data_IF_276244175861
#
_entry.id   IF_276244175861
#
_cell.length_a   1.000
_cell.length_b   1.000
_cell.length_c   1.000
_cell.angle_alpha   90.00
_cell.angle_beta   90.00
_cell.angle_gamma   90.00
#
_symmetry.space_group_name_H-M   'P 1'
#
loop_
_entity.id
_entity.type
_entity.pdbx_description
1 polymer ?
#
# COMPACT_ATOMS: atom_id res chain seq x y z
N UNK A 1 -79.88 -4.00 1.83
CA UNK A 1 -78.73 -3.65 2.87
C UNK A 1 -77.32 -4.59 2.20
N UNK A 2 -76.22 -4.04 1.79
CA UNK A 2 -75.15 -4.80 1.03
C UNK A 2 -74.21 -3.45 1.94
N UNK A 3 -73.45 -4.14 2.84
CA UNK A 3 -72.62 -3.38 3.57
C UNK A 3 -70.82 -4.02 2.23
N UNK A 4 -70.31 -3.36 2.56
CA UNK A 4 -69.14 -3.35 1.32
C UNK A 4 -68.23 -3.46 2.69
N UNK A 5 -67.18 -4.21 2.46
CA UNK A 5 -66.15 -4.01 3.50
C UNK A 5 -64.76 -3.52 2.25
N UNK A 6 -64.16 -2.45 2.84
CA UNK A 6 -63.14 -2.01 2.27
C UNK A 6 -61.83 -2.61 3.15
N UNK A 7 -61.04 -3.40 1.88
CA UNK A 7 -60.14 -4.23 2.72
C UNK A 7 -58.62 -3.36 2.31
N UNK A 8 -58.51 -2.93 3.67
CA UNK A 8 -57.17 -1.85 3.10
C UNK A 8 -56.02 -2.45 2.82
N UNK A 9 -55.10 -2.83 1.94
CA UNK A 9 -53.62 -3.35 1.68
C UNK A 9 -52.67 -2.56 2.17
N UNK A 10 -52.49 -2.52 3.56
CA UNK A 10 -51.21 -2.31 3.53
C UNK A 10 -49.98 -2.55 3.28
N UNK A 11 -48.79 -1.56 2.45
CA UNK A 11 -47.64 -2.10 1.48
C UNK A 11 -46.50 -1.39 3.04
N UNK A 12 -46.43 -2.21 3.48
CA UNK A 12 -45.31 -2.49 4.21
C UNK A 12 -44.07 -2.12 3.30
N UNK A 13 -43.30 -1.18 2.79
CA UNK A 13 -42.33 -0.89 1.85
C UNK A 13 -41.51 -1.80 3.10
N UNK A 14 -40.42 -2.33 3.13
CA UNK A 14 -38.61 -2.46 3.60
C UNK A 14 -37.60 -1.77 2.75
N UNK A 15 -37.51 -0.58 3.80
CA UNK A 15 -36.22 0.09 2.74
C UNK A 15 -34.94 -0.94 3.39
N UNK A 16 -34.58 -1.54 2.62
CA UNK A 16 -33.07 -1.89 2.68
C UNK A 16 -32.41 -0.86 2.61
N UNK A 17 -31.35 -0.38 3.55
CA UNK A 17 -30.62 0.56 3.56
C UNK A 17 -29.15 -0.67 4.03
N UNK A 18 -28.40 -0.23 2.66
CA UNK A 18 -26.85 -1.10 2.27
C UNK A 18 -26.35 0.07 3.12
N UNK A 19 -25.69 -0.70 4.26
CA UNK A 19 -24.42 -0.43 4.80
C UNK A 19 -23.77 -0.70 3.74
N UNK A 20 -22.87 0.32 3.14
CA UNK A 20 -21.49 0.73 2.52
C UNK A 20 -20.37 0.84 3.23
N UNK A 21 -20.27 -0.16 3.92
CA UNK A 21 -18.71 -0.58 4.58
C UNK A 21 -17.77 0.19 4.02
N UNK A 22 -17.54 1.40 4.18
CA UNK A 22 -15.97 2.29 4.00
C UNK A 22 -14.90 0.97 4.55
N UNK A 23 -14.36 0.52 3.54
CA UNK A 23 -13.09 0.01 3.95
C UNK A 23 -12.18 1.21 4.62
N UNK A 24 -11.86 0.80 5.89
CA UNK A 24 -11.11 2.23 6.22
C UNK A 24 -9.51 1.68 5.49
N UNK A 25 -9.36 2.18 4.75
CA UNK A 25 -7.70 2.24 4.16
C UNK A 25 -6.41 2.52 5.95
N UNK A 26 -5.93 1.69 5.77
CA UNK A 26 -5.38 1.82 7.24
C UNK A 26 -4.73 2.75 6.96
N UNK A 27 -4.57 3.94 7.39
CA UNK A 27 -3.74 5.16 7.31
C UNK A 27 -2.51 5.21 8.39
N UNK A 28 -1.58 4.96 7.88
CA UNK A 28 -0.02 4.79 8.42
C UNK A 28 -0.07 6.14 9.28
N UNK A 29 0.55 6.47 9.97
CA UNK A 29 0.89 7.56 10.87
C UNK A 29 2.77 8.32 10.11
N UNK A 30 1.79 9.77 9.51
CA UNK A 30 2.98 10.26 8.62
C UNK A 30 4.78 10.45 9.05
N UNK A 31 3.81 11.07 10.60
CA UNK A 31 5.30 11.28 11.81
C UNK A 31 6.00 10.77 11.80
N UNK A 32 5.54 9.17 12.34
CA UNK A 32 6.50 7.96 12.65
C UNK A 32 7.00 7.59 11.50
N UNK A 33 6.19 7.35 10.58
CA UNK A 33 6.84 7.19 9.22
C UNK A 33 7.94 7.91 8.27
N UNK A 34 7.85 9.27 8.99
CA UNK A 34 9.22 10.36 8.25
C UNK A 34 10.05 10.01 9.00
N UNK A 35 10.03 9.36 10.64
CA UNK A 35 11.22 9.36 11.55
C UNK A 35 11.68 7.75 11.35
N UNK A 36 11.21 6.73 10.98
CA UNK A 36 11.57 5.99 10.76
C UNK A 36 12.48 5.44 9.28
N UNK A 37 11.69 6.93 8.34
CA UNK A 37 13.09 6.90 7.01
C UNK A 37 13.94 7.24 7.24
N UNK A 38 14.17 8.27 7.74
CA UNK A 38 15.34 9.21 8.55
C UNK A 38 16.40 8.13 9.14
N UNK A 39 15.98 7.21 10.21
CA UNK A 39 16.71 6.60 10.61
C UNK A 39 17.21 5.39 9.79
N UNK A 40 16.25 4.89 9.08
CA UNK A 40 16.52 3.76 8.45
C UNK A 40 16.94 3.43 7.22
N UNK A 41 16.30 4.58 6.12
CA UNK A 41 15.94 4.42 4.97
C UNK A 41 17.00 5.07 4.05
N UNK A 42 17.26 6.76 4.73
CA UNK A 42 17.68 7.61 4.12
C UNK A 42 19.46 7.65 4.14
N UNK A 43 19.72 6.72 4.35
CA UNK A 43 20.95 6.24 4.17
C UNK A 43 21.31 5.97 2.62
N UNK A 44 20.42 5.43 2.68
CA UNK A 44 20.88 4.87 0.87
C UNK A 44 19.55 4.76 -0.52
N UNK A 45 18.67 6.00 0.34
CA UNK A 45 17.05 6.45 -0.63
C UNK A 45 17.78 7.70 -0.57
N UNK A 46 16.62 8.21 -1.55
CA UNK A 46 16.39 9.65 -1.07
C UNK A 46 14.71 9.60 -1.90
N UNK A 47 14.11 10.79 -1.39
CA UNK A 47 12.49 10.70 -1.56
C UNK A 47 12.03 11.89 -2.32
N UNK A 48 13.26 13.38 -2.57
CA UNK A 48 12.61 13.92 -3.74
C UNK A 48 12.78 13.70 -4.96
N UNK A 49 11.30 14.49 -5.53
CA UNK A 49 11.90 14.18 -7.06
C UNK A 49 13.06 15.19 -8.01
N UNK A 50 13.45 14.05 -8.57
CA UNK A 50 14.54 14.07 -9.06
C UNK A 50 16.19 13.77 -8.44
N UNK A 51 15.76 13.33 -7.30
CA UNK A 51 17.06 13.08 -6.01
C UNK A 51 17.75 12.02 -6.60
N UNK A 52 18.76 11.92 -6.19
CA UNK A 52 19.68 10.98 -6.56
C UNK A 52 19.54 9.33 -6.78
N UNK A 53 20.29 8.58 -6.95
CA UNK A 53 19.88 7.15 -6.69
C UNK A 53 21.35 7.10 -5.72
N UNK A 54 21.11 6.63 -4.91
CA UNK A 54 22.58 6.19 -3.96
C UNK A 54 22.74 4.51 -3.95
N UNK A 55 23.11 4.00 -2.66
CA UNK A 55 22.94 2.78 -2.54
C UNK A 55 21.72 1.97 -3.13
N UNK A 56 20.61 2.50 -2.34
CA UNK A 56 19.21 2.45 -3.15
C UNK A 56 18.82 3.41 -4.32
N UNK A 57 17.74 2.91 -5.06
CA UNK A 57 16.84 3.71 -5.79
C UNK A 57 16.27 5.15 -5.14
N UNK A 58 16.56 6.27 -5.97
CA UNK A 58 15.54 7.32 -5.35
C UNK A 58 13.86 6.59 -5.35
N UNK A 59 13.20 7.25 -4.51
CA UNK A 59 11.67 6.54 -4.14
C UNK A 59 10.82 7.31 -4.23
N UNK A 60 11.10 8.54 -5.19
CA UNK A 60 9.66 9.35 -5.52
C UNK A 60 8.70 8.93 -6.25
N UNK A 61 7.72 8.93 -5.61
CA UNK A 61 6.51 8.18 -7.01
C UNK A 61 6.59 6.99 -6.88
N UNK A 62 6.91 6.00 -5.42
CA UNK A 62 7.03 4.83 -5.45
C UNK A 62 5.82 4.22 -5.79
N UNK A 63 4.59 4.61 -4.75
CA UNK A 63 3.23 4.12 -4.81
C UNK A 63 2.80 3.92 -6.46
N UNK A 64 2.12 3.13 -6.73
CA UNK A 64 1.97 2.72 -7.86
C UNK A 64 2.91 2.30 -8.81
N UNK A 65 4.06 2.46 -8.73
CA UNK A 65 5.39 2.42 -9.48
C UNK A 65 5.68 1.00 -9.76
N UNK A 66 5.98 0.36 -10.67
CA UNK A 66 6.03 -1.29 -10.60
C UNK A 66 7.91 -1.88 -10.35
N UNK A 67 8.04 -2.76 -10.03
CA UNK A 67 9.51 -3.42 -9.40
C UNK A 67 10.13 -3.32 -10.25
N UNK A 68 11.67 -2.54 -9.93
CA UNK A 68 13.06 -2.50 -10.81
C UNK A 68 12.86 -1.75 -11.55
N UNK A 69 11.71 -0.44 -11.49
CA UNK A 69 12.24 0.85 -12.70
C UNK A 69 12.34 1.88 -12.93
N UNK A 70 12.94 2.53 -11.39
CA UNK A 70 13.54 3.63 -11.57
C UNK A 70 14.88 3.80 -12.32
N UNK A 71 14.94 4.50 -13.54
CA UNK A 71 15.88 5.08 -14.19
C UNK A 71 17.16 5.18 -13.73
N UNK A 72 18.11 4.92 -14.25
CA UNK A 72 19.20 4.95 -14.04
C UNK A 72 20.20 3.97 -12.98
N UNK A 73 19.22 3.34 -12.21
CA UNK A 73 19.83 2.23 -10.94
C UNK A 73 19.50 1.15 -11.42
N UNK A 74 20.82 0.28 -10.97
CA UNK A 74 21.55 -0.97 -11.28
C UNK A 74 20.74 -2.16 -10.26
N UNK A 75 19.41 -2.52 -10.35
CA UNK A 75 18.90 -2.99 -10.02
C UNK A 75 19.04 -4.83 -9.74
N UNK A 76 18.74 -5.37 -8.72
CA UNK A 76 18.87 -7.25 -9.17
C UNK A 76 18.31 -7.33 -10.15
N UNK A 77 18.40 -8.52 -10.73
CA UNK A 77 17.66 -9.27 -11.56
C UNK A 77 16.37 -9.83 -10.92
N UNK A 78 16.52 -10.06 -9.69
CA UNK A 78 14.78 -10.53 -9.08
C UNK A 78 14.04 -9.57 -9.29
N UNK A 79 14.50 -8.27 -8.48
CA UNK A 79 13.79 -7.22 -8.01
C UNK A 79 13.46 -6.79 -10.05
N UNK A 80 13.99 -6.72 -11.09
CA UNK A 80 13.46 -6.31 -12.27
C UNK A 80 12.08 -7.35 -12.60
N UNK A 81 12.64 -8.63 -12.28
CA UNK A 81 11.84 -9.85 -13.29
C UNK A 81 10.63 -10.06 -12.34
N UNK A 82 10.45 -9.35 -10.62
CA UNK A 82 9.13 -9.54 -10.39
C UNK A 82 7.79 -8.97 -10.38
N UNK A 83 8.40 -7.68 -10.68
CA UNK A 83 7.56 -7.02 -11.74
C UNK A 83 6.14 -6.78 -11.35
N UNK A 84 5.89 -6.70 -9.56
CA UNK A 84 4.91 -6.45 -8.80
C UNK A 84 4.83 -4.83 -8.62
N UNK A 85 3.53 -4.41 -9.05
CA UNK A 85 3.09 -2.91 -8.55
C UNK A 85 3.31 -2.92 -7.14
N UNK A 86 4.13 -1.33 -6.63
CA UNK A 86 4.08 -1.09 -5.29
C UNK A 86 2.75 -0.30 -4.85
N UNK A 87 2.25 -1.39 -3.76
CA UNK A 87 0.98 -0.60 -3.05
C UNK A 87 1.05 -0.91 -1.23
N UNK A 88 0.64 0.04 -0.52
CA UNK A 88 0.85 -0.51 1.00
C UNK A 88 0.67 -1.88 1.36
N UNK A 89 0.11 -3.02 0.89
CA UNK A 89 0.30 -4.17 0.79
C UNK A 89 1.50 -4.48 0.51
N UNK A 90 2.03 -4.26 -1.14
CA UNK A 90 3.40 -5.57 -1.34
C UNK A 90 4.45 -4.53 -0.73
N UNK A 91 4.68 -3.19 -0.59
CA UNK A 91 5.99 -2.76 -0.10
C UNK A 91 5.75 -2.97 2.01
N UNK A 92 5.10 -3.02 2.38
CA UNK A 92 4.72 -3.41 3.40
C UNK A 92 5.34 -5.23 3.96
N UNK A 93 4.92 -5.98 3.12
CA UNK A 93 5.16 -7.15 3.19
C UNK A 93 6.91 -7.13 2.32
N UNK A 94 7.19 -6.49 1.49
CA UNK A 94 8.87 -6.58 1.08
C UNK A 94 9.60 -5.88 2.39
N UNK A 95 8.90 -4.92 3.10
CA UNK A 95 9.86 -4.14 4.02
C UNK A 95 9.89 -5.02 5.52
N UNK A 96 8.81 -5.85 5.35
CA UNK A 96 8.88 -7.08 6.70
C UNK A 96 10.15 -8.18 7.00
N UNK A 97 10.45 -8.46 5.43
CA UNK A 97 12.18 -8.94 5.46
C UNK A 97 12.67 -9.23 3.65
N UNK A 98 13.07 -8.10 3.39
CA UNK A 98 13.15 -8.28 1.99
C UNK A 98 13.95 -9.58 0.95
N UNK A 99 14.90 -10.24 2.12
CA UNK A 99 15.35 -11.34 1.42
C UNK A 99 14.41 -12.72 1.19
N UNK A 100 13.25 -12.54 2.45
CA UNK A 100 12.79 -13.79 2.21
C UNK A 100 11.89 -13.26 1.45
N UNK A 101 11.58 -12.25 0.98
CA UNK A 101 10.26 -11.55 0.21
C UNK A 101 10.28 -11.90 -1.31
N UNK A 102 12.14 -11.32 -1.80
CA UNK A 102 12.56 -11.72 -2.78
C UNK A 102 14.05 -11.83 -2.89
N UNK A 103 14.42 -13.29 -2.78
CA UNK A 103 15.41 -13.58 -2.44
C UNK A 103 16.29 -13.28 -3.47
N UNK A 104 17.72 -12.84 -3.55
CA UNK A 104 18.65 -12.17 -4.72
C UNK A 104 17.93 -10.77 -4.35
N UNK A 105 17.43 -9.96 -3.85
CA UNK A 105 17.80 -9.11 -3.71
C UNK A 105 18.70 -8.39 -3.21
N UNK A 106 19.27 -6.50 -3.61
CA UNK A 106 20.43 -6.00 -3.17
C UNK A 106 20.12 -5.20 -2.19
N UNK A 107 18.82 -5.18 -1.59
CA UNK A 107 18.34 -4.75 -0.71
C UNK A 107 18.54 -5.71 0.98
N UNK A 108 19.23 -4.74 1.82
CA UNK A 108 19.52 -5.49 3.03
C UNK A 108 18.99 -4.47 3.99
N UNK A 109 17.89 -4.75 5.07
CA UNK A 109 16.91 -4.17 5.42
C UNK A 109 16.86 -5.57 6.56
N UNK A 110 17.12 -4.86 8.27
CA UNK A 110 16.40 -5.63 9.33
C UNK A 110 14.97 -4.68 9.93
N UNK A 111 14.39 -5.54 9.89
CA UNK A 111 12.76 -5.41 10.70
C UNK A 111 12.30 -4.13 10.61
N UNK A 112 11.63 -3.59 10.65
CA UNK A 112 10.69 -1.95 10.73
C UNK A 112 10.30 -2.27 12.27
N UNK A 113 9.92 -3.29 12.50
CA UNK A 113 9.46 -3.50 13.73
C UNK A 113 9.88 -3.76 14.99
N UNK A 114 11.38 -3.72 15.06
CA UNK A 114 12.31 -3.55 15.98
C UNK A 114 12.74 -2.12 16.40
N UNK A 115 11.48 -1.22 16.62
CA UNK A 115 11.93 0.07 16.99
C UNK A 115 10.68 0.36 18.33
#
# INVERSE_FOLDING_TARGET
>A
MKRSIALCAVFVTAAMTAATGAARAQSGDVAKGERAFNLQCKACHTLERGGANKIGPNLYGLMGRRSGTMKGYGYSEVMRRFGIEWTDKTLAEYLRDPRTSMPGTKMVFADIRRQ
#
